data_IF_424332176364
#
_entry.id   IF_424332176364
#
_cell.length_a   1.000
_cell.length_b   1.000
_cell.length_c   1.000
_cell.angle_alpha   90.00
_cell.angle_beta   90.00
_cell.angle_gamma   90.00
#
_symmetry.space_group_name_H-M   'P 1'
#
loop_
_entity.id
_entity.type
_entity.pdbx_description
1 polymer ?
#
# COMPACT_ATOMS: atom_id res chain seq x y z
N UNK A 1 -4.37 31.71 38.44
CA UNK A 1 -5.44 31.03 37.85
C UNK A 1 -5.32 30.69 36.09
N UNK A 2 -4.39 29.63 35.68
CA UNK A 2 -4.09 29.53 34.40
C UNK A 2 -5.26 29.83 33.45
N UNK A 3 -4.68 30.28 32.22
CA UNK A 3 -5.84 30.41 31.38
C UNK A 3 -5.28 28.43 30.37
N UNK A 4 -6.05 27.70 30.38
CA UNK A 4 -5.94 26.76 29.91
C UNK A 4 -7.17 26.80 28.51
N UNK A 5 -7.64 27.42 28.08
CA UNK A 5 -8.70 28.05 27.07
C UNK A 5 -7.80 27.92 25.72
N UNK A 6 -7.16 28.54 25.72
CA UNK A 6 -6.85 29.40 24.55
C UNK A 6 -5.68 28.43 23.42
N UNK A 7 -5.00 27.32 23.81
CA UNK A 7 -4.15 26.72 23.32
C UNK A 7 -4.96 25.48 22.43
N UNK A 8 -6.12 24.84 23.14
CA UNK A 8 -6.54 23.70 22.20
C UNK A 8 -7.29 23.80 21.42
N UNK A 9 -8.13 25.20 20.44
CA UNK A 9 -8.34 25.52 19.19
C UNK A 9 -6.97 25.25 18.03
N UNK A 10 -6.24 25.58 18.90
CA UNK A 10 -4.87 25.40 17.50
C UNK A 10 -4.31 24.01 17.58
N UNK A 11 -4.55 23.33 18.41
CA UNK A 11 -4.24 21.81 18.30
C UNK A 11 -5.65 20.73 17.38
N UNK A 12 -6.32 21.59 17.52
CA UNK A 12 -7.50 20.61 17.35
C UNK A 12 -7.84 20.73 14.90
N UNK A 13 -6.58 21.44 14.40
CA UNK A 13 -6.50 21.40 13.13
C UNK A 13 -5.29 20.58 12.92
N UNK A 14 -4.31 21.27 13.10
CA UNK A 14 -2.60 20.95 13.01
C UNK A 14 -2.16 20.97 14.78
N UNK A 15 -1.75 20.17 15.03
CA UNK A 15 -0.70 19.85 16.48
C UNK A 15 0.51 19.64 16.16
N UNK A 16 1.07 19.92 17.02
CA UNK A 16 2.35 19.13 17.55
C UNK A 16 2.26 18.54 18.69
N UNK A 17 2.42 17.20 18.31
CA UNK A 17 2.28 16.22 19.32
C UNK A 17 3.50 16.46 20.56
N UNK A 18 3.23 15.46 21.33
CA UNK A 18 4.80 15.39 22.55
C UNK A 18 5.93 14.86 21.44
N UNK A 19 6.89 15.30 21.72
CA UNK A 19 8.20 14.90 20.99
C UNK A 19 8.21 15.78 19.64
N UNK A 20 7.44 16.31 19.17
CA UNK A 20 7.79 17.66 18.17
C UNK A 20 7.23 17.02 16.97
N UNK A 21 6.19 16.09 17.43
CA UNK A 21 5.79 14.81 15.90
C UNK A 21 4.56 16.07 15.23
N UNK A 22 4.65 16.33 14.16
CA UNK A 22 3.34 16.68 13.25
C UNK A 22 2.23 16.23 13.74
N UNK A 23 0.82 16.18 14.11
CA UNK A 23 -0.24 15.21 14.00
C UNK A 23 -1.39 15.83 13.62
N UNK A 24 -2.01 15.23 12.51
CA UNK A 24 -3.44 15.63 12.25
C UNK A 24 -4.72 15.45 12.77
N UNK A 25 -5.61 15.75 12.99
CA UNK A 25 -6.96 15.22 13.68
C UNK A 25 -8.12 14.65 12.84
N UNK A 26 -8.13 13.45 13.02
CA UNK A 26 -8.82 12.88 11.98
C UNK A 26 -9.94 11.93 12.73
N UNK A 27 -11.35 12.81 12.82
CA UNK A 27 -12.53 12.42 13.94
C UNK A 27 -12.10 13.43 14.85
N UNK A 28 -12.32 12.31 16.21
CA UNK A 28 -11.96 12.80 17.63
C UNK A 28 -10.40 12.48 18.04
N UNK A 29 -9.50 11.35 16.93
CA UNK A 29 -8.16 11.36 17.40
C UNK A 29 -7.28 12.20 16.75
N UNK A 30 -5.74 12.12 17.21
CA UNK A 30 -4.63 12.73 16.75
C UNK A 30 -4.37 11.88 15.91
N UNK A 31 -4.10 12.19 14.03
CA UNK A 31 -3.05 11.13 13.65
C UNK A 31 -1.94 11.63 13.45
N UNK A 32 -0.40 10.63 13.76
CA UNK A 32 0.16 10.79 13.56
C UNK A 32 0.84 10.78 12.33
N UNK A 33 1.23 12.36 12.00
CA UNK A 33 2.00 12.67 10.10
C UNK A 33 3.39 11.53 9.70
N UNK A 34 4.17 11.64 10.69
CA UNK A 34 5.30 11.29 10.69
C UNK A 34 5.70 10.23 9.88
N UNK A 35 4.70 9.29 10.14
CA UNK A 35 4.67 7.92 9.54
C UNK A 35 3.03 7.09 9.49
N UNK A 36 2.44 7.67 8.32
CA UNK A 36 1.17 7.63 8.22
C UNK A 36 0.48 6.22 7.55
N UNK A 37 1.60 5.53 6.72
CA UNK A 37 1.27 4.23 6.24
C UNK A 37 2.54 3.36 7.40
N UNK A 38 1.39 2.52 8.15
CA UNK A 38 1.87 1.17 8.08
C UNK A 38 1.87 -0.29 8.41
N UNK A 39 0.89 -0.39 7.44
CA UNK A 39 0.31 -1.83 7.29
C UNK A 39 -0.44 -1.55 5.93
N UNK A 40 -0.42 -2.72 5.23
CA UNK A 40 -1.37 -3.26 4.50
C UNK A 40 -2.06 -4.34 4.06
N UNK A 41 -3.07 -4.22 3.67
CA UNK A 41 -3.89 -5.48 3.67
C UNK A 41 -4.52 -5.84 2.02
N UNK A 42 -4.14 -7.13 1.31
CA UNK A 42 -4.43 -7.47 -0.46
C UNK A 42 -5.58 -8.19 0.07
N UNK A 43 -6.40 -8.55 -1.45
CA UNK A 43 -7.25 -9.48 -1.66
C UNK A 43 -6.63 -9.62 -2.85
N UNK A 44 -6.51 -11.20 -3.23
CA UNK A 44 -5.93 -11.74 -4.43
C UNK A 44 -7.28 -12.24 -4.99
N UNK A 45 -7.67 -11.77 -6.49
CA UNK A 45 -8.70 -13.32 -6.81
C UNK A 45 -7.97 -14.22 -7.06
N UNK A 46 -9.16 -15.38 -7.33
CA UNK A 46 -8.80 -16.19 -8.38
C UNK A 46 -7.91 -16.28 -9.96
N UNK A 47 -7.31 -16.73 -10.52
CA UNK A 47 -6.54 -16.53 -11.75
C UNK A 47 -8.03 -16.81 -12.40
N UNK A 48 -8.01 -15.83 -13.66
CA UNK A 48 -8.91 -16.43 -14.73
C UNK A 48 -10.76 -15.69 -14.42
N UNK A 49 -10.58 -14.94 -13.23
CA UNK A 49 -11.67 -14.42 -12.46
C UNK A 49 -12.63 -13.51 -13.53
N UNK A 50 -11.82 -12.82 -14.05
CA UNK A 50 -11.99 -11.83 -15.17
C UNK A 50 -11.85 -11.99 -16.38
N UNK A 51 -10.37 -12.16 -17.04
CA UNK A 51 -9.86 -12.34 -18.10
C UNK A 51 -8.41 -13.22 -17.48
N UNK A 52 -8.31 -15.04 -18.78
CA UNK A 52 -7.69 -15.67 -18.68
C UNK A 52 -6.22 -14.91 -17.99
N UNK A 53 -5.32 -15.68 -17.43
CA UNK A 53 -4.37 -15.77 -17.06
C UNK A 53 -4.12 -14.27 -16.25
N UNK A 54 -5.17 -14.16 -15.48
CA UNK A 54 -5.25 -12.49 -14.70
C UNK A 54 -5.22 -12.96 -13.31
N UNK A 55 -5.21 -12.24 -12.30
CA UNK A 55 -5.41 -11.89 -11.09
C UNK A 55 -5.65 -10.37 -10.86
N UNK A 56 -6.88 -10.21 -10.34
CA UNK A 56 -7.02 -8.78 -9.77
C UNK A 56 -6.88 -8.98 -8.01
N UNK A 57 -5.89 -7.83 -8.09
CA UNK A 57 -5.53 -7.45 -6.60
C UNK A 57 -5.78 -6.24 -6.27
N UNK A 58 -6.52 -5.91 -5.16
CA UNK A 58 -7.20 -5.12 -4.26
C UNK A 58 -6.45 -4.72 -2.67
N UNK A 59 -5.46 -3.82 -2.73
CA UNK A 59 -5.20 -3.17 -1.45
C UNK A 59 -5.81 -2.27 -1.06
N UNK A 60 -5.62 -2.07 0.58
CA UNK A 60 -5.64 -1.09 1.64
C UNK A 60 -4.55 -1.05 2.25
N UNK A 61 -4.41 0.34 1.91
CA UNK A 61 -3.05 1.03 2.93
C UNK A 61 -3.92 1.52 4.51
N UNK A 62 -2.82 1.34 5.48
CA UNK A 62 -3.24 1.52 6.91
C UNK A 62 -2.53 2.29 7.34
N UNK A 63 -3.39 3.58 8.30
CA UNK A 63 -2.58 4.12 9.22
C UNK A 63 -2.46 2.79 10.76
N UNK A 64 -1.91 3.41 11.98
CA UNK A 64 -1.23 2.92 13.00
C UNK A 64 -2.41 2.46 14.05
N UNK A 65 -3.45 3.05 13.54
CA UNK A 65 -5.32 3.02 14.12
C UNK A 65 -5.62 1.98 13.53
N UNK A 66 -5.30 1.29 12.28
CA UNK A 66 -5.60 -0.17 11.36
C UNK A 66 -6.58 0.47 10.56
N UNK A 67 -6.50 1.96 10.54
CA UNK A 67 -7.91 2.23 9.35
C UNK A 67 -7.39 2.64 8.46
N UNK A 68 -7.85 2.98 6.98
CA UNK A 68 -7.85 3.28 5.66
C UNK A 68 -6.81 4.76 5.93
N UNK A 69 -5.67 4.81 4.89
CA UNK A 69 -5.01 6.11 5.17
C UNK A 69 -6.18 6.94 4.15
N UNK A 70 -6.51 8.59 4.79
CA UNK A 70 -7.00 9.43 4.24
C UNK A 70 -6.51 10.69 3.46
N UNK A 71 -5.37 9.85 2.63
CA UNK A 71 -4.22 10.71 2.02
C UNK A 71 -3.85 9.92 0.63
N UNK A 72 -3.43 10.66 -0.69
CA UNK A 72 -2.51 9.52 -1.36
C UNK A 72 -1.25 9.19 -1.39
N UNK A 73 -0.93 8.00 -0.92
CA UNK A 73 0.46 8.01 -0.63
C UNK A 73 1.49 6.83 -1.97
N UNK A 74 2.72 6.89 -1.85
CA UNK A 74 3.60 6.35 -2.72
C UNK A 74 4.19 5.15 -2.05
N UNK A 75 4.35 3.95 -2.42
CA UNK A 75 4.54 2.61 -2.08
C UNK A 75 5.19 2.01 -3.05
N UNK A 76 6.22 0.93 -3.01
CA UNK A 76 6.70 0.34 -3.72
C UNK A 76 6.32 -0.94 -3.93
N UNK A 77 5.43 -1.78 -5.17
CA UNK A 77 5.23 -2.95 -5.37
C UNK A 77 6.65 -3.88 -5.66
N UNK A 78 6.89 -5.35 -5.54
CA UNK A 78 7.74 -6.49 -5.86
C UNK A 78 7.33 -7.70 -5.82
N UNK A 79 7.50 -8.17 -7.02
CA UNK A 79 6.79 -9.28 -7.38
C UNK A 79 8.76 -10.31 -7.15
N UNK A 80 8.24 -11.13 -6.19
CA UNK A 80 9.00 -12.02 -5.47
C UNK A 80 8.75 -13.40 -6.20
N UNK A 81 9.97 -14.33 -6.62
CA UNK A 81 9.83 -15.93 -6.77
C UNK A 81 8.66 -16.75 -5.52
N UNK A 82 9.26 -16.05 -4.27
CA UNK A 82 8.54 -17.11 -2.98
C UNK A 82 8.08 -16.04 -2.27
N UNK A 83 7.63 -16.51 -0.91
CA UNK A 83 7.12 -15.73 0.28
C UNK A 83 8.19 -15.34 0.97
N UNK A 84 9.25 -16.05 0.79
CA UNK A 84 10.59 -15.68 1.55
C UNK A 84 11.51 -14.94 0.78
N UNK A 85 10.89 -14.08 -0.08
CA UNK A 85 11.66 -12.76 -0.74
C UNK A 85 13.01 -12.48 -0.96
N UNK A 86 13.68 -13.20 -1.34
CA UNK A 86 15.06 -13.44 -1.25
C UNK A 86 15.45 -13.24 -3.29
N UNK A 87 14.54 -13.26 -3.52
CA UNK A 87 14.84 -13.50 -5.43
C UNK A 87 13.68 -12.62 -5.96
N UNK A 88 13.63 -11.88 -6.91
CA UNK A 88 12.82 -11.23 -7.57
C UNK A 88 12.10 -12.49 -8.96
N UNK A 89 11.22 -12.50 -8.95
CA UNK A 89 10.43 -13.44 -9.91
C UNK A 89 10.90 -12.87 -11.67
N UNK A 90 11.57 -14.01 -12.20
CA UNK A 90 11.73 -14.02 -13.67
C UNK A 90 10.03 -14.24 -14.51
N UNK A 91 9.13 -14.74 -14.15
CA UNK A 91 7.82 -14.82 -14.66
C UNK A 91 7.52 -13.29 -14.85
N UNK A 92 6.29 -13.82 -15.34
CA UNK A 92 5.44 -12.45 -15.72
C UNK A 92 5.27 -11.87 -17.62
N UNK A 93 3.90 -12.27 -17.87
CA UNK A 93 4.07 -11.30 -19.60
C UNK A 93 4.07 -10.19 -19.67
N UNK A 94 3.32 -9.40 -18.85
CA UNK A 94 3.66 -8.19 -18.77
C UNK A 94 3.75 -8.17 -17.51
N UNK A 95 3.48 -8.41 -16.25
CA UNK A 95 3.95 -8.17 -15.08
C UNK A 95 2.64 -7.39 -14.05
N UNK A 96 2.82 -6.60 -13.69
CA UNK A 96 1.47 -5.73 -13.17
C UNK A 96 1.22 -4.56 -13.32
N UNK A 97 0.00 -4.36 -13.96
CA UNK A 97 -0.73 -2.66 -14.42
C UNK A 97 -1.56 -2.09 -13.17
N UNK A 98 -2.32 -0.61 -13.85
CA UNK A 98 -3.10 -0.38 -12.50
C UNK A 98 -4.81 -1.16 -13.22
N UNK A 99 -5.14 -1.32 -11.84
CA UNK A 99 -6.55 -1.30 -11.78
C UNK A 99 -7.71 -0.56 -11.63
N UNK A 100 -8.52 -0.79 -11.06
CA UNK A 100 -10.00 0.35 -10.96
C UNK A 100 -9.21 1.58 -9.75
N UNK A 101 -8.89 1.63 -9.08
CA UNK A 101 -8.19 2.45 -7.88
C UNK A 101 -6.77 3.06 -8.02
N UNK A 102 -6.23 4.29 -8.00
CA UNK A 102 -4.84 4.23 -7.89
C UNK A 102 -3.98 4.21 -9.41
N UNK A 103 -2.40 4.21 -9.39
CA UNK A 103 -2.07 4.59 -10.34
C UNK A 103 -0.66 3.35 -10.08
N UNK A 104 -0.08 2.82 -11.62
CA UNK A 104 1.12 1.98 -11.14
C UNK A 104 2.37 2.76 -12.44
N UNK A 105 3.18 2.68 -11.83
CA UNK A 105 4.72 3.07 -12.77
C UNK A 105 5.79 2.08 -12.52
N UNK A 106 5.66 1.71 -13.73
CA UNK A 106 6.70 0.76 -13.45
C UNK A 106 8.53 1.53 -13.60
N UNK A 107 9.13 0.35 -12.41
CA UNK A 107 10.45 0.66 -12.46
C UNK A 107 11.41 -0.16 -13.20
N UNK A 108 11.31 -1.32 -12.36
CA UNK A 108 11.90 -2.45 -13.05
C UNK A 108 10.93 -3.44 -13.90
N UNK A 109 10.91 -3.88 -14.84
CA UNK A 109 10.28 -4.54 -15.76
C UNK A 109 9.87 -5.99 -15.22
N UNK A 110 8.37 -6.49 -14.90
CA UNK A 110 7.77 -7.36 -14.30
C UNK A 110 8.06 -7.53 -13.09
N UNK A 111 9.42 -7.00 -11.86
CA UNK A 111 9.89 -6.93 -10.86
C UNK A 111 9.51 -5.91 -9.49
N UNK A 112 9.59 -4.43 -10.25
CA UNK A 112 9.74 -3.47 -9.01
C UNK A 112 8.56 -2.72 -9.49
N UNK A 113 7.35 -1.95 -8.73
CA UNK A 113 6.84 -0.75 -9.92
C UNK A 113 6.53 0.12 -8.54
N UNK A 114 5.92 1.32 -9.03
CA UNK A 114 6.01 2.06 -7.63
C UNK A 114 4.15 2.38 -8.12
N UNK A 115 3.66 2.00 -6.89
CA UNK A 115 1.88 2.44 -6.90
C UNK A 115 1.84 3.87 -5.98
N UNK A 116 0.70 4.55 -6.63
CA UNK A 116 0.40 5.24 -6.05
C UNK A 116 -1.13 5.42 -5.32
N UNK A 117 -1.56 5.26 -4.43
CA UNK A 117 -3.00 4.85 -3.99
C UNK A 117 -3.97 6.16 -4.17
N UNK A 118 -4.88 6.09 -4.06
CA UNK A 118 -5.93 6.79 -4.11
C UNK A 118 -6.18 7.80 -2.56
N UNK A 119 -6.88 8.85 -2.85
CA UNK A 119 -6.91 9.45 -1.39
C UNK A 119 -7.57 8.59 -0.58
N UNK A 120 -8.47 7.58 -0.53
CA UNK A 120 -8.84 6.69 0.30
C UNK A 120 -7.90 5.67 0.53
N UNK A 121 -6.06 6.01 0.49
CA UNK A 121 -5.74 4.66 0.48
C UNK A 121 -5.84 3.11 -0.08
N UNK A 122 -6.74 3.28 -1.36
CA UNK A 122 -6.78 2.22 -1.94
C UNK A 122 -5.54 2.27 -3.56
N UNK A 123 -5.16 0.89 -3.80
CA UNK A 123 -5.16 0.49 -5.17
C UNK A 123 -4.96 -0.55 -5.74
N UNK A 124 -5.41 -1.11 -6.58
CA UNK A 124 -5.91 -1.41 -7.37
C UNK A 124 -4.53 -1.92 -8.55
N UNK A 125 -4.25 -2.90 -8.53
CA UNK A 125 -3.62 -3.49 -9.40
C UNK A 125 -4.43 -4.95 -10.26
N UNK A 126 -3.62 -5.49 -11.44
CA UNK A 126 -3.74 -6.54 -12.44
C UNK A 126 -2.26 -7.43 -12.68
N UNK A 127 -2.35 -8.75 -11.90
CA UNK A 127 -1.13 -9.36 -12.52
C UNK A 127 -1.61 -9.79 -13.59
N UNK A 128 -0.67 -10.16 -14.66
CA UNK A 128 -0.38 -11.12 -15.93
C UNK A 128 -0.08 -11.55 -15.92
N UNK A 129 0.26 -13.43 -15.78
CA UNK A 129 1.40 -14.25 -16.42
C UNK A 129 0.51 -15.34 -17.18
N UNK A 130 1.56 -15.76 -18.38
CA UNK A 130 0.50 -16.58 -18.93
C UNK A 130 1.90 -17.88 -19.00
N UNK A 131 2.74 -17.52 -18.13
CA UNK A 131 3.94 -18.64 -17.98
C UNK A 131 3.00 -18.99 -16.30
N UNK A 132 3.64 -20.44 -15.87
CA UNK A 132 3.44 -21.02 -14.64
C UNK A 132 4.86 -20.21 -13.56
N UNK A 133 5.01 -19.49 -13.88
CA UNK A 133 6.43 -18.74 -13.26
C UNK A 133 5.69 -18.77 -11.45
N UNK A 134 6.63 -18.98 -10.34
CA UNK A 134 6.48 -18.54 -9.35
C UNK A 134 6.51 -17.17 -9.28
N UNK A 135 5.63 -16.77 -8.02
CA UNK A 135 5.44 -15.24 -8.00
C UNK A 135 4.67 -14.83 -6.71
N UNK A 136 5.27 -14.37 -6.07
CA UNK A 136 4.76 -13.37 -4.49
C UNK A 136 5.07 -12.38 -4.89
N UNK A 137 3.79 -11.71 -4.73
CA UNK A 137 3.41 -10.05 -4.12
C UNK A 137 4.18 -9.50 -3.11
N UNK A 138 4.42 -8.48 -3.02
CA UNK A 138 4.94 -7.55 -1.88
C UNK A 138 4.50 -6.07 -1.70
N UNK A 139 4.82 -5.37 -0.33
CA UNK A 139 4.80 -4.32 -0.66
C UNK A 139 5.83 -3.59 0.28
N UNK A 140 6.79 -2.57 -0.51
CA UNK A 140 7.28 -1.68 0.53
C UNK A 140 6.49 -0.53 0.98
N UNK A 141 6.37 -0.27 2.19
CA UNK A 141 5.74 0.90 2.85
C UNK A 141 6.73 2.19 3.34
N UNK A 142 6.31 3.20 2.93
CA UNK A 142 6.90 4.64 3.03
C UNK A 142 8.17 4.53 4.35
N UNK A 143 7.47 3.84 5.53
CA UNK A 143 8.68 3.41 6.73
C UNK A 143 9.64 2.44 6.34
N UNK A 144 9.85 2.08 5.05
CA UNK A 144 10.83 0.89 4.73
C UNK A 144 10.77 -0.89 4.68
N UNK A 145 9.16 -0.93 5.72
CA UNK A 145 8.96 -2.03 5.85
C UNK A 145 7.98 -3.11 4.75
N UNK A 146 8.69 -3.81 4.41
CA UNK A 146 7.97 -4.95 3.54
C UNK A 146 7.15 -5.97 4.03
N UNK A 147 6.11 -5.92 3.31
CA UNK A 147 4.80 -6.79 3.87
C UNK A 147 4.60 -7.41 2.53
N UNK A 148 4.71 -8.64 2.98
CA UNK A 148 4.13 -9.98 1.74
C UNK A 148 2.78 -9.53 1.63
N UNK A 149 2.02 -10.14 0.08
CA UNK A 149 0.82 -9.67 0.10
C UNK A 149 0.28 -10.76 0.34
N UNK A 150 0.34 -12.24 -1.02
CA UNK A 150 0.35 -13.26 -1.07
C UNK A 150 0.86 -13.85 -2.38
N UNK A 151 0.16 -15.11 -3.09
CA UNK A 151 1.06 -16.01 -4.30
C UNK A 151 0.23 -15.26 -5.09
N UNK A 152 0.88 -15.07 -6.35
CA UNK A 152 0.58 -14.35 -7.88
C UNK A 152 0.51 -15.60 -8.54
N UNK A 153 1.06 -16.87 -8.50
CA UNK A 153 1.60 -17.78 -9.04
C UNK A 153 0.19 -18.62 -9.93
N UNK A 154 0.03 -18.13 -11.07
CA UNK A 154 -1.03 -18.80 -12.34
C UNK A 154 -0.15 -19.86 -12.23
N UNK A 155 -1.61 -20.85 -13.01
CA UNK A 155 -1.54 -22.61 -12.71
C UNK A 155 -1.90 -23.00 -14.71
#
# INVERSE_FOLDING_TARGET
>A
MGQRGKYSTIGARIGIGIGGQLVKRKGASLVDLSCPCVDVTGTISAEGATVANQRNISLIFKDDEGDPIAYAEVVELMVFASSAMLAFSAGGSTGIAAGANGNIVTVTAKQIFRGITTAAGLLDVIYTDTATAAAYLAARLPNGRVVGIGVLTNT
#
